data_IF_825657085481
#
_entry.id   IF_825657085481
#
_cell.length_a   1.000
_cell.length_b   1.000
_cell.length_c   1.000
_cell.angle_alpha   90.00
_cell.angle_beta   90.00
_cell.angle_gamma   90.00
#
_symmetry.space_group_name_H-M   'P 1'
#
loop_
_entity.id
_entity.type
_entity.pdbx_description
1 polymer ?
#
# COMPACT_ATOMS: atom_id res chain seq x y z
N UNK A 1 -69.78 -14.58 2.61
CA UNK A 1 -69.02 -14.58 3.98
C UNK A 1 -67.87 -15.22 3.74
N UNK A 2 -66.82 -15.25 3.28
CA UNK A 2 -65.45 -14.71 3.90
C UNK A 2 -64.94 -15.24 4.31
N UNK A 3 -63.86 -16.27 4.01
CA UNK A 3 -61.86 -16.51 4.30
C UNK A 3 -61.50 -16.84 3.49
N UNK A 4 -60.77 -15.90 2.23
CA UNK A 4 -59.89 -15.53 1.48
C UNK A 4 -58.51 -14.36 1.49
N UNK A 5 -58.01 -14.35 2.27
CA UNK A 5 -57.11 -13.24 2.26
C UNK A 5 -55.99 -13.03 3.38
N UNK A 6 -55.04 -13.56 3.61
CA UNK A 6 -53.26 -13.26 4.02
C UNK A 6 -52.70 -14.07 3.18
N UNK A 7 -51.48 -13.68 2.37
CA UNK A 7 -50.71 -14.60 1.83
C UNK A 7 -49.91 -13.79 0.71
N UNK A 8 -49.64 -12.94 0.64
CA UNK A 8 -48.88 -12.06 -0.27
C UNK A 8 -47.75 -11.97 0.26
N UNK A 9 -46.78 -12.66 -0.19
CA UNK A 9 -45.30 -12.51 0.18
C UNK A 9 -44.27 -13.27 -0.90
N UNK A 10 -44.26 -12.29 -2.23
CA UNK A 10 -42.68 -12.52 -2.58
C UNK A 10 -42.30 -13.78 -2.93
N UNK A 11 -42.23 -14.06 -4.48
CA UNK A 11 -41.42 -15.21 -5.10
C UNK A 11 -41.28 -14.53 -6.35
N UNK A 12 -40.77 -13.38 -6.61
CA UNK A 12 -39.98 -13.37 -8.01
C UNK A 12 -38.86 -13.47 -7.76
N UNK A 13 -38.42 -14.98 -8.24
CA UNK A 13 -36.82 -15.12 -8.21
C UNK A 13 -36.40 -14.10 -9.37
N UNK A 14 -35.76 -13.05 -9.35
CA UNK A 14 -34.87 -12.60 -10.54
C UNK A 14 -33.94 -13.35 -10.90
N UNK A 15 -34.43 -13.54 -12.62
CA UNK A 15 -33.32 -14.15 -13.76
C UNK A 15 -32.25 -13.21 -13.49
N UNK A 16 -31.09 -12.62 -12.71
CA UNK A 16 -30.06 -12.46 -12.71
C UNK A 16 -29.69 -13.35 -13.48
N UNK A 17 -29.22 -13.41 -14.36
CA UNK A 17 -28.07 -13.85 -15.43
C UNK A 17 -27.00 -14.10 -14.60
N UNK A 18 -26.75 -15.71 -14.26
CA UNK A 18 -25.67 -15.91 -14.16
C UNK A 18 -24.38 -15.38 -14.46
N UNK A 19 -23.73 -14.41 -14.82
CA UNK A 19 -22.41 -14.01 -15.07
C UNK A 19 -21.64 -15.37 -14.69
N UNK A 20 -21.58 -16.31 -15.78
CA UNK A 20 -20.03 -17.08 -16.00
C UNK A 20 -18.99 -16.73 -15.09
N UNK A 21 -18.98 -17.18 -14.47
CA UNK A 21 -17.46 -16.84 -13.40
C UNK A 21 -16.74 -17.03 -14.59
N UNK A 22 -15.94 -15.78 -14.77
CA UNK A 22 -15.08 -15.49 -15.21
C UNK A 22 -14.20 -16.43 -15.27
N UNK A 23 -13.90 -17.52 -15.99
CA UNK A 23 -12.79 -18.25 -15.88
C UNK A 23 -11.26 -17.81 -15.29
N UNK A 24 -11.10 -17.83 -14.03
CA UNK A 24 -9.70 -17.72 -13.54
C UNK A 24 -8.81 -17.55 -14.22
N UNK A 25 -8.64 -17.32 -15.82
CA UNK A 25 -7.17 -17.84 -16.21
C UNK A 25 -6.17 -17.03 -15.67
N UNK A 26 -4.87 -17.50 -15.42
CA UNK A 26 -3.66 -16.85 -14.61
C UNK A 26 -3.29 -15.94 -15.49
N UNK A 27 -3.48 -15.03 -16.03
CA UNK A 27 -2.20 -13.87 -16.86
C UNK A 27 -1.31 -14.46 -17.67
N UNK A 28 -0.89 -14.72 -18.76
CA UNK A 28 0.02 -15.35 -19.68
C UNK A 28 1.24 -14.19 -18.62
N UNK A 29 2.33 -15.12 -18.13
CA UNK A 29 3.43 -14.02 -17.62
C UNK A 29 4.58 -14.32 -18.73
N UNK A 30 4.88 -12.88 -18.92
CA UNK A 30 6.54 -12.45 -19.49
C UNK A 30 7.77 -12.07 -19.07
N UNK A 31 8.81 -12.23 -19.06
CA UNK A 31 10.24 -11.72 -18.74
C UNK A 31 10.67 -10.99 -19.72
N UNK A 32 11.70 -10.31 -19.16
CA UNK A 32 12.38 -9.29 -19.94
C UNK A 32 13.18 -8.41 -19.01
N UNK A 33 14.66 -8.38 -19.69
CA UNK A 33 15.93 -7.55 -18.68
C UNK A 33 15.53 -6.09 -19.20
N UNK A 34 15.91 -5.35 -17.79
CA UNK A 34 15.64 -3.90 -18.38
C UNK A 34 17.34 -3.36 -19.64
N UNK A 35 16.28 -2.35 -20.28
CA UNK A 35 16.95 -1.59 -21.51
C UNK A 35 16.65 -2.23 -22.88
N UNK A 36 15.65 -3.40 -22.56
CA UNK A 36 15.04 -4.00 -24.02
C UNK A 36 13.83 -3.85 -24.37
N UNK A 37 13.54 -4.30 -25.23
CA UNK A 37 11.68 -3.95 -25.82
C UNK A 37 11.37 -4.97 -25.54
N UNK A 38 9.99 -4.90 -25.29
CA UNK A 38 9.19 -5.71 -25.17
C UNK A 38 7.81 -5.58 -25.87
N UNK A 39 6.60 -6.44 -26.92
CA UNK A 39 5.37 -6.46 -27.00
C UNK A 39 4.65 -7.84 -26.66
N UNK A 40 3.71 -6.94 -25.61
CA UNK A 40 2.45 -7.33 -25.29
C UNK A 40 1.10 -7.23 -26.41
N UNK A 41 0.48 -8.39 -26.24
CA UNK A 41 -0.39 -8.89 -27.14
C UNK A 41 -1.98 -9.16 -26.37
N UNK A 42 -2.73 -7.84 -26.30
CA UNK A 42 -3.82 -8.04 -26.06
C UNK A 42 -4.73 -8.56 -27.33
N UNK A 43 -5.74 -9.48 -27.01
CA UNK A 43 -6.26 -10.29 -27.62
C UNK A 43 -8.19 -9.63 -26.61
N UNK A 44 -9.08 -9.03 -27.61
CA UNK A 44 -10.27 -8.87 -27.36
C UNK A 44 -11.06 -9.93 -28.32
N UNK A 45 -12.33 -10.50 -27.87
CA UNK A 45 -13.01 -11.15 -28.44
C UNK A 45 -14.25 -10.08 -29.27
N UNK A 46 -14.20 -10.11 -30.61
CA UNK A 46 -14.33 -9.32 -31.93
C UNK A 46 -15.80 -9.17 -31.99
N UNK A 47 -16.50 -10.75 -30.71
CA UNK A 47 -18.22 -10.73 -30.88
C UNK A 47 -18.47 -9.47 -29.60
N UNK A 48 -17.87 -8.91 -29.01
CA UNK A 48 -18.14 -7.99 -28.01
C UNK A 48 -18.39 -6.57 -28.55
N UNK A 49 -17.91 -6.40 -29.92
CA UNK A 49 -17.72 -5.27 -30.68
C UNK A 49 -18.44 -5.23 -31.90
N UNK A 50 -19.49 -4.37 -31.86
CA UNK A 50 -20.56 -4.49 -32.66
C UNK A 50 -20.13 -4.10 -33.91
N UNK A 51 -19.19 -3.37 -34.10
CA UNK A 51 -18.34 -2.84 -35.24
C UNK A 51 -17.15 -4.15 -35.06
N UNK A 52 -16.71 -4.47 -36.30
CA UNK A 52 -15.63 -4.86 -36.47
C UNK A 52 -14.09 -4.26 -36.64
N UNK A 53 -14.30 -3.30 -35.80
CA UNK A 53 -13.19 -2.25 -36.06
C UNK A 53 -13.04 -1.83 -34.19
N UNK A 54 -12.38 -1.90 -34.21
CA UNK A 54 -11.57 -1.13 -32.79
C UNK A 54 -11.58 0.68 -32.95
N UNK A 55 -12.52 1.50 -32.91
CA UNK A 55 -12.21 2.81 -32.99
C UNK A 55 -10.56 3.29 -32.03
N UNK A 56 -10.28 3.06 -30.67
CA UNK A 56 -9.41 2.81 -30.26
C UNK A 56 -9.04 1.72 -29.21
N UNK A 57 -8.36 1.19 -28.79
CA UNK A 57 -7.55 0.76 -27.78
C UNK A 57 -6.88 1.27 -26.39
N UNK A 58 -6.96 1.81 -25.34
CA UNK A 58 -6.36 1.95 -23.66
C UNK A 58 -5.69 0.64 -23.49
N UNK A 59 -4.33 0.95 -23.12
CA UNK A 59 -3.84 0.06 -22.11
C UNK A 59 -3.87 0.64 -21.06
N UNK A 60 -3.70 -0.25 -19.81
CA UNK A 60 -3.93 -0.01 -18.36
C UNK A 60 -2.79 -0.88 -17.91
N UNK A 61 -1.96 -0.53 -16.76
CA UNK A 61 -1.21 -1.13 -15.55
C UNK A 61 -2.20 -1.12 -14.47
N UNK A 62 -2.02 -2.15 -13.92
CA UNK A 62 -2.69 -2.81 -12.41
C UNK A 62 -1.47 -2.83 -11.62
N UNK A 63 -0.94 -2.15 -10.90
CA UNK A 63 0.12 -2.12 -9.59
C UNK A 63 0.18 -3.21 -8.75
N UNK A 64 1.26 -3.42 -8.61
CA UNK A 64 1.13 -4.73 -7.09
C UNK A 64 -0.11 -4.09 -5.58
N UNK A 65 -0.33 -2.72 -5.47
CA UNK A 65 -1.80 -2.84 -4.48
C UNK A 65 -2.93 -2.43 -5.62
N UNK A 66 -2.91 -3.16 -6.35
CA UNK A 66 -4.32 -2.90 -7.05
C UNK A 66 -4.21 -1.45 -7.72
N UNK A 67 -3.99 -0.61 -7.56
CA UNK A 67 -4.27 0.89 -8.73
C UNK A 67 -4.38 0.74 -10.02
N UNK A 68 -4.86 1.41 -10.63
CA UNK A 68 -5.04 1.49 -11.94
C UNK A 68 -4.39 2.47 -12.70
N UNK A 69 -3.55 2.46 -13.62
CA UNK A 69 -3.23 3.58 -14.17
C UNK A 69 -3.33 3.16 -15.94
N UNK A 70 -3.85 4.60 -16.48
CA UNK A 70 -3.72 4.24 -18.33
C UNK A 70 -2.09 4.49 -18.49
N UNK A 71 -1.55 3.35 -19.34
CA UNK A 71 -0.34 3.77 -20.29
C UNK A 71 -0.41 4.33 -21.68
N UNK A 72 -1.05 4.02 -22.25
CA UNK A 72 -1.22 4.73 -23.49
C UNK A 72 -2.80 4.74 -24.05
N UNK A 73 -3.30 5.29 -24.78
CA UNK A 73 -4.44 5.12 -25.53
C UNK A 73 -4.19 5.32 -27.49
N UNK A 74 -4.68 4.03 -27.80
CA UNK A 74 -4.16 3.85 -29.25
C UNK A 74 -5.52 3.74 -30.57
N UNK A 75 -5.59 5.14 -30.64
CA UNK A 75 -6.57 5.24 -32.17
C UNK A 75 -5.82 4.62 -33.55
N UNK A 76 -6.74 4.75 -34.56
CA UNK A 76 -6.25 3.99 -35.70
C UNK A 76 -5.61 5.00 -36.21
N UNK A 77 -4.05 4.76 -36.36
CA UNK A 77 -3.21 5.69 -37.05
C UNK A 77 -2.11 5.01 -36.24
N UNK A 78 -0.63 5.48 -36.66
CA UNK A 78 0.92 4.83 -36.05
C UNK A 78 0.84 6.07 -35.10
N UNK A 79 0.99 5.51 -33.99
CA UNK A 79 0.70 5.68 -32.61
C UNK A 79 1.94 5.62 -31.74
N UNK A 80 3.06 6.06 -31.75
CA UNK A 80 4.11 6.16 -30.61
C UNK A 80 3.99 7.57 -29.53
N UNK A 81 4.16 7.18 -28.18
CA UNK A 81 4.17 7.87 -27.33
C UNK A 81 5.06 7.59 -26.36
N UNK A 82 6.69 8.88 -26.80
CA UNK A 82 7.91 8.36 -25.85
C UNK A 82 8.10 6.96 -25.88
N UNK A 83 8.36 6.01 -24.27
CA UNK A 83 8.73 4.51 -24.91
C UNK A 83 7.48 3.67 -25.30
N UNK A 84 6.29 4.28 -25.29
CA UNK A 84 5.22 3.13 -25.96
C UNK A 84 4.64 3.40 -27.56
N UNK A 85 4.73 2.57 -27.90
CA UNK A 85 4.12 2.01 -29.39
C UNK A 85 3.16 1.36 -29.35
N UNK A 86 2.05 1.19 -30.53
CA UNK A 86 1.38 -0.44 -30.86
C UNK A 86 0.81 -0.25 -32.13
N UNK A 87 -0.12 -1.40 -32.17
CA UNK A 87 -0.20 -1.75 -33.52
C UNK A 87 -1.29 -2.80 -33.43
N UNK A 88 -2.73 -2.03 -34.12
CA UNK A 88 -3.82 -2.46 -33.89
C UNK A 88 -4.38 -3.32 -35.24
N UNK A 89 -4.75 -5.00 -35.09
CA UNK A 89 -4.89 -5.72 -36.20
C UNK A 89 -6.44 -6.09 -35.87
N UNK A 90 -7.32 -5.00 -35.80
CA UNK A 90 -9.03 -5.05 -36.06
C UNK A 90 -9.31 -6.77 -36.84
N UNK A 91 -8.58 -7.31 -37.55
CA UNK A 91 -9.40 -8.57 -37.97
C UNK A 91 -8.98 -9.62 -37.30
N UNK A 92 -8.14 -9.70 -36.52
CA UNK A 92 -7.88 -10.64 -35.36
C UNK A 92 -8.39 -10.41 -34.31
N UNK A 93 -9.21 -9.45 -33.82
CA UNK A 93 -8.95 -8.72 -32.62
C UNK A 93 -8.12 -8.59 -31.23
N UNK A 94 -6.92 -8.49 -32.43
CA UNK A 94 -5.30 -8.45 -31.60
C UNK A 94 -4.81 -6.64 -31.73
N UNK A 95 -4.39 -7.10 -30.08
CA UNK A 95 -4.20 -5.32 -30.36
C UNK A 95 -2.68 -5.12 -29.32
N UNK A 96 -1.08 -4.68 -29.84
CA UNK A 96 -0.14 -5.19 -29.49
C UNK A 96 0.49 -3.48 -28.61
N UNK A 97 0.67 -3.82 -27.99
CA UNK A 97 2.04 -2.44 -26.99
C UNK A 97 2.90 -3.13 -26.90
N UNK A 98 3.95 -2.46 -27.66
CA UNK A 98 5.05 -2.23 -27.24
C UNK A 98 6.04 -1.33 -26.32
N UNK A 99 6.32 -1.59 -25.79
CA UNK A 99 7.10 -0.98 -24.64
C UNK A 99 8.92 -0.89 -24.56
N UNK A 100 9.24 0.51 -25.09
CA UNK A 100 11.08 0.30 -25.58
C UNK A 100 11.67 0.81 -24.21
N UNK A 101 13.03 0.30 -24.25
CA UNK A 101 13.67 0.49 -23.12
C UNK A 101 12.85 0.53 -21.79
N UNK A 102 13.33 -0.87 -21.45
CA UNK A 102 12.47 -1.45 -20.27
C UNK A 102 13.08 -0.63 -18.47
N UNK A 103 12.12 -0.62 -18.09
CA UNK A 103 12.74 -0.06 -16.41
C UNK A 103 12.46 -1.12 -15.93
N UNK A 104 12.63 -1.55 -14.84
CA UNK A 104 12.16 -2.56 -13.49
C UNK A 104 10.91 -2.31 -12.99
N UNK A 105 10.31 -0.84 -12.94
CA UNK A 105 9.18 -0.30 -12.62
C UNK A 105 7.81 -0.38 -13.44
N UNK A 106 8.05 -1.43 -15.16
CA UNK A 106 7.30 -1.51 -16.07
C UNK A 106 6.97 -2.72 -15.32
N UNK A 107 7.32 -3.71 -14.43
CA UNK A 107 6.96 -4.87 -13.65
C UNK A 107 5.26 -4.39 -13.53
N UNK A 108 4.33 -4.93 -13.75
CA UNK A 108 2.90 -5.24 -13.23
C UNK A 108 2.22 -5.44 -14.51
N UNK A 109 0.82 -6.25 -14.18
CA UNK A 109 0.05 -6.44 -15.37
C UNK A 109 -0.54 -5.39 -15.56
N UNK A 110 -0.91 -5.95 -17.08
CA UNK A 110 -1.47 -4.78 -18.38
C UNK A 110 -2.90 -5.65 -18.68
N UNK A 111 -3.09 -4.36 -19.33
CA UNK A 111 -4.65 -5.26 -19.82
C UNK A 111 -4.98 -4.06 -20.51
N UNK A 112 -5.84 -4.50 -21.74
CA UNK A 112 -6.82 -3.38 -22.93
C UNK A 112 -8.12 -3.24 -22.29
N UNK A 113 -8.56 -2.19 -22.77
CA UNK A 113 -9.72 -2.11 -22.92
C UNK A 113 -10.15 -1.35 -24.33
N UNK A 114 -10.54 -1.95 -25.65
CA UNK A 114 -10.79 -1.97 -26.56
C UNK A 114 -12.55 -1.42 -26.96
N UNK A 115 -12.30 0.16 -27.37
CA UNK A 115 -14.11 0.57 -27.31
C UNK A 115 -13.75 1.14 -29.21
N UNK A 116 -15.23 1.27 -29.51
CA UNK A 116 -15.94 1.61 -30.57
C UNK A 116 -17.16 2.41 -30.68
N UNK A 117 -17.50 3.34 -30.95
CA UNK A 117 -18.45 4.34 -30.41
C UNK A 117 -18.97 4.39 -29.16
N UNK A 118 -20.35 3.77 -28.69
CA UNK A 118 -20.58 3.76 -27.29
C UNK A 118 -20.11 1.89 -26.76
N UNK A 119 -19.87 1.45 -27.39
CA UNK A 119 -19.07 -0.17 -27.15
C UNK A 119 -18.04 0.10 -26.46
N UNK A 120 -17.52 -0.89 -25.50
CA UNK A 120 -16.28 -1.18 -25.03
C UNK A 120 -16.40 -2.68 -24.68
N UNK A 121 -14.91 -3.21 -24.62
CA UNK A 121 -14.65 -4.83 -24.63
C UNK A 121 -13.40 -4.75 -23.58
N UNK A 122 -13.51 -5.48 -22.80
CA UNK A 122 -12.58 -5.59 -21.92
C UNK A 122 -11.64 -6.88 -22.83
N UNK A 123 -10.18 -6.79 -23.18
CA UNK A 123 -9.13 -7.62 -23.06
C UNK A 123 -8.75 -8.35 -22.25
N UNK A 124 -7.45 -9.61 -22.79
CA UNK A 124 -6.76 -10.38 -22.20
C UNK A 124 -5.68 -9.53 -21.66
N UNK A 125 -5.25 -9.71 -19.93
CA UNK A 125 -4.65 -9.45 -19.45
C UNK A 125 -3.02 -10.12 -19.65
N UNK A 126 -1.96 -9.75 -19.03
CA UNK A 126 -0.93 -10.10 -19.04
C UNK A 126 0.08 -9.46 -17.83
N UNK A 127 0.95 -10.24 -17.28
CA UNK A 127 2.25 -10.09 -16.45
C UNK A 127 3.10 -9.90 -16.76
N UNK A 128 3.58 -9.01 -16.77
CA UNK A 128 4.98 -8.59 -17.38
C UNK A 128 6.59 -8.48 -15.99
N UNK A 129 7.34 -9.33 -16.02
CA UNK A 129 8.27 -9.25 -14.81
C UNK A 129 9.70 -8.33 -15.82
N UNK A 130 10.10 -7.38 -15.39
CA UNK A 130 11.72 -7.05 -15.66
C UNK A 130 12.49 -7.10 -14.50
N UNK A 131 13.31 -7.93 -15.08
CA UNK A 131 14.19 -7.94 -14.29
C UNK A 131 16.01 -8.47 -14.51
N UNK A 132 17.32 -8.56 -14.02
CA UNK A 132 18.19 -8.51 -14.55
C UNK A 132 18.52 -10.00 -14.17
N UNK A 133 19.54 -10.31 -14.92
CA UNK A 133 19.71 -11.75 -15.02
C UNK A 133 20.49 -11.41 -13.78
N UNK A 134 21.51 -10.77 -13.63
CA UNK A 134 22.92 -10.89 -12.62
C UNK A 134 22.28 -10.17 -11.42
N UNK A 135 21.28 -10.05 -10.75
CA UNK A 135 20.69 -9.89 -9.46
C UNK A 135 20.91 -10.92 -8.81
N UNK A 136 21.73 -10.84 -7.64
CA UNK A 136 21.59 -12.35 -7.10
C UNK A 136 20.11 -11.80 -5.92
N UNK A 137 19.61 -12.59 -5.89
CA UNK A 137 18.11 -12.83 -4.67
C UNK A 137 18.73 -13.08 -3.02
N UNK A 138 17.83 -11.68 -2.76
CA UNK A 138 18.16 -12.28 -1.36
C UNK A 138 17.30 -12.74 -0.96
N UNK A 139 17.63 -13.83 0.31
CA UNK A 139 16.77 -14.94 0.99
C UNK A 139 16.62 -14.79 2.72
N UNK A 140 15.24 -14.43 3.06
CA UNK A 140 14.87 -14.51 4.49
C UNK A 140 14.01 -15.08 5.07
N UNK A 141 14.36 -15.45 6.42
CA UNK A 141 13.93 -16.31 7.08
C UNK A 141 12.95 -15.60 8.11
N UNK A 142 11.21 -16.18 7.80
CA UNK A 142 9.94 -15.50 8.65
C UNK A 142 9.78 -16.32 9.35
N UNK A 143 9.15 -16.37 11.15
CA UNK A 143 8.59 -16.63 11.53
C UNK A 143 7.27 -15.85 12.07
N UNK A 144 6.16 -16.73 12.45
CA UNK A 144 5.27 -15.63 13.84
C UNK A 144 6.34 -15.56 14.23
N UNK A 145 5.96 -13.87 15.32
CA UNK A 145 6.38 -13.25 16.40
C UNK A 145 5.84 -14.51 17.68
N UNK A 146 6.73 -14.93 18.62
CA UNK A 146 6.20 -15.69 19.83
C UNK A 146 5.79 -14.06 20.79
N UNK A 147 4.31 -14.43 20.80
CA UNK A 147 3.62 -13.44 21.74
C UNK A 147 4.71 -13.63 23.27
N UNK A 148 4.63 -12.55 24.50
CA UNK A 148 5.69 -12.52 24.86
C UNK A 148 5.31 -13.12 26.43
N UNK A 149 6.11 -14.22 26.38
CA UNK A 149 5.80 -14.98 27.56
C UNK A 149 6.56 -17.04 27.38
N UNK A 150 6.22 -17.17 26.04
CA UNK A 150 6.58 -18.47 25.58
C UNK A 150 8.29 -18.22 24.83
N UNK A 151 9.72 -18.70 25.41
CA UNK A 151 10.60 -18.36 24.84
C UNK A 151 10.88 -19.65 24.07
N UNK A 152 10.09 -20.86 24.16
CA UNK A 152 10.20 -21.95 23.16
C UNK A 152 8.80 -22.12 22.53
N UNK A 153 8.56 -22.60 21.30
CA UNK A 153 7.72 -23.31 20.72
C UNK A 153 7.36 -24.60 21.24
N UNK A 154 6.09 -24.83 21.82
CA UNK A 154 5.61 -26.40 21.92
C UNK A 154 4.77 -26.81 20.73
N UNK A 155 4.24 -26.08 19.57
CA UNK A 155 3.47 -26.54 18.52
C UNK A 155 4.29 -26.21 17.31
N UNK A 156 3.73 -27.18 16.32
CA UNK A 156 4.41 -26.85 14.90
C UNK A 156 4.63 -25.32 14.46
N UNK A 157 5.32 -25.05 14.23
CA UNK A 157 6.13 -23.52 13.56
C UNK A 157 5.90 -23.55 12.17
N UNK A 158 4.63 -22.65 12.13
CA UNK A 158 4.98 -22.18 10.31
C UNK A 158 5.72 -21.44 10.42
N UNK A 159 7.27 -21.43 8.96
CA UNK A 159 8.15 -20.59 8.68
C UNK A 159 7.85 -20.19 6.74
N UNK A 160 8.12 -19.16 6.97
CA UNK A 160 7.91 -18.10 5.68
C UNK A 160 9.48 -18.02 5.03
N UNK A 161 10.29 -18.72 4.10
CA UNK A 161 10.80 -18.03 3.22
C UNK A 161 10.71 -17.22 1.83
N UNK A 162 10.77 -15.82 2.35
CA UNK A 162 11.04 -14.72 1.38
C UNK A 162 12.18 -15.02 0.40
N UNK A 163 12.00 -15.15 -0.88
CA UNK A 163 13.00 -14.67 -1.64
C UNK A 163 12.95 -13.48 -2.82
N UNK A 164 13.42 -11.92 -2.64
CA UNK A 164 13.82 -10.95 -3.28
C UNK A 164 13.94 -10.97 -4.65
N UNK A 165 13.82 -10.00 -5.60
CA UNK A 165 15.16 -9.92 -6.64
C UNK A 165 15.41 -11.27 -7.42
N UNK A 166 14.00 -11.79 -7.31
CA UNK A 166 14.36 -12.93 -8.53
C UNK A 166 13.62 -12.77 -9.47
N UNK A 167 13.33 -13.64 -10.69
CA UNK A 167 13.24 -13.89 -12.03
C UNK A 167 12.56 -14.98 -12.04
N UNK A 168 11.01 -14.93 -12.41
CA UNK A 168 10.18 -16.12 -13.20
C UNK A 168 10.55 -17.13 -13.47
N UNK A 169 10.95 -18.44 -12.80
CA UNK A 169 11.55 -19.73 -13.30
C UNK A 169 13.03 -19.99 -13.21
N UNK A 170 13.55 -18.64 -12.75
CA UNK A 170 14.83 -18.52 -12.89
C UNK A 170 15.38 -19.61 -11.52
N UNK A 171 15.31 -19.37 -10.16
CA UNK A 171 15.23 -19.81 -8.94
C UNK A 171 14.01 -21.12 -8.64
N UNK A 172 14.75 -22.17 -8.07
CA UNK A 172 13.37 -22.58 -7.12
C UNK A 172 14.44 -22.35 -5.78
N UNK A 173 13.72 -22.22 -4.72
CA UNK A 173 13.84 -22.67 -3.39
C UNK A 173 13.40 -24.42 -2.42
N UNK A 174 14.74 -24.43 -1.83
CA UNK A 174 14.91 -25.73 -1.19
C UNK A 174 14.81 -25.34 0.21
N UNK A 175 14.35 -26.53 1.06
CA UNK A 175 14.16 -26.25 2.48
C UNK A 175 15.31 -27.15 3.07
N UNK A 176 16.19 -26.93 3.44
CA UNK A 176 16.82 -27.78 4.50
C UNK A 176 16.71 -27.96 5.73
N UNK A 177 16.32 -28.50 6.37
CA UNK A 177 15.63 -29.10 7.93
C UNK A 177 16.66 -30.24 8.57
N UNK A 178 17.60 -29.68 9.85
CA UNK A 178 18.32 -30.48 10.39
C UNK A 178 19.15 -31.08 9.60
N UNK A 179 19.81 -32.80 9.87
CA UNK A 179 20.96 -33.39 8.83
C UNK A 179 20.31 -34.02 7.26
N UNK A 180 18.44 -33.89 7.06
CA UNK A 180 18.56 -34.37 5.76
C UNK A 180 17.99 -33.60 4.62
N UNK A 181 18.03 -34.12 3.57
CA UNK A 181 18.51 -33.86 2.41
C UNK A 181 17.37 -32.57 1.57
N UNK A 182 17.68 -31.20 1.34
CA UNK A 182 16.65 -30.40 1.01
C UNK A 182 15.12 -31.02 0.50
N UNK A 183 14.28 -30.83 0.53
CA UNK A 183 13.22 -30.81 0.39
C UNK A 183 12.55 -29.44 -0.06
N UNK A 184 11.58 -30.08 -1.29
CA UNK A 184 10.99 -29.20 -1.66
C UNK A 184 9.54 -28.46 -1.18
N UNK A 185 9.55 -27.12 -1.14
CA UNK A 185 8.95 -26.79 -0.26
C UNK A 185 7.08 -26.43 -0.62
N UNK A 186 5.97 -25.67 -0.44
CA UNK A 186 5.16 -24.98 -1.02
C UNK A 186 5.49 -23.79 -1.42
N UNK A 187 6.13 -23.52 -2.57
CA UNK A 187 6.20 -21.99 -3.20
C UNK A 187 5.33 -21.87 -3.58
N UNK A 188 4.55 -20.27 -3.27
CA UNK A 188 3.85 -19.79 -4.16
C UNK A 188 3.89 -19.32 -5.09
N UNK A 189 3.25 -19.11 -6.24
CA UNK A 189 3.35 -18.01 -7.44
C UNK A 189 3.87 -16.61 -6.83
N UNK A 190 4.91 -16.27 -7.53
CA UNK A 190 5.39 -15.37 -7.45
C UNK A 190 5.06 -13.80 -7.28
N UNK A 191 5.12 -12.30 -6.50
CA UNK A 191 4.39 -11.39 -6.75
C UNK A 191 5.21 -10.44 -7.34
N UNK A 192 4.49 -9.39 -7.71
CA UNK A 192 5.49 -8.20 -8.12
C UNK A 192 5.31 -7.22 -6.83
N UNK A 193 6.44 -6.83 -6.33
CA UNK A 193 6.43 -5.92 -5.03
C UNK A 193 6.75 -4.13 -5.56
N UNK A 194 6.35 -3.59 -4.45
CA UNK A 194 6.20 -2.03 -4.55
C UNK A 194 7.34 -1.48 -5.48
N UNK A 195 8.66 -2.21 -5.36
CA UNK A 195 9.99 -1.80 -6.01
C UNK A 195 9.55 -2.11 -7.69
N UNK A 196 8.98 -3.01 -8.23
CA UNK A 196 9.00 -3.33 -8.94
C UNK A 196 10.21 -4.87 -9.37
N UNK A 197 10.39 -5.27 -7.96
CA UNK A 197 11.26 -6.54 -8.25
C UNK A 197 10.41 -7.57 -7.98
N UNK A 198 10.62 -9.21 -8.77
CA UNK A 198 9.97 -10.33 -8.07
C UNK A 198 10.31 -10.58 -6.68
N UNK A 199 9.07 -11.15 -6.13
CA UNK A 199 9.96 -12.12 -5.02
C UNK A 199 9.04 -13.43 -5.13
N UNK A 200 9.68 -14.16 -4.62
CA UNK A 200 8.61 -16.00 -4.41
C UNK A 200 8.85 -16.01 -2.72
N UNK A 201 7.49 -16.74 -2.81
CA UNK A 201 7.48 -16.75 -1.13
C UNK A 201 7.02 -18.19 -1.09
N UNK A 202 7.93 -19.14 0.04
CA UNK A 202 7.34 -20.60 0.19
C UNK A 202 7.30 -20.62 1.40
N UNK A 203 6.44 -21.50 1.84
CA UNK A 203 5.98 -21.69 3.25
C UNK A 203 6.88 -23.31 3.70
N UNK A 204 7.04 -23.69 4.84
CA UNK A 204 6.88 -25.04 5.66
C UNK A 204 6.59 -24.97 6.90
N UNK A 205 5.85 -25.98 7.49
CA UNK A 205 5.64 -26.27 8.85
C UNK A 205 6.70 -27.35 9.54
N UNK A 206 7.06 -27.25 10.34
CA UNK A 206 8.31 -27.39 10.91
C UNK A 206 7.83 -27.96 12.65
N UNK A 207 8.49 -29.14 13.32
CA UNK A 207 8.44 -29.10 14.67
C UNK A 207 9.07 -28.10 15.71
N UNK A 208 8.27 -27.76 16.60
CA UNK A 208 8.78 -27.14 17.71
C UNK A 208 10.70 -27.36 18.16
N UNK A 209 11.28 -28.61 17.90
CA UNK A 209 12.51 -29.07 18.68
C UNK A 209 13.51 -28.93 17.06
N UNK A 210 12.94 -28.91 15.67
CA UNK A 210 13.44 -28.18 14.58
C UNK A 210 13.46 -26.74 14.50
N UNK A 211 12.72 -26.00 15.12
CA UNK A 211 12.66 -24.61 15.30
C UNK A 211 13.93 -24.04 16.32
N UNK A 212 13.52 -24.73 17.38
CA UNK A 212 14.51 -24.10 18.72
C UNK A 212 16.20 -25.02 18.57
N UNK A 213 16.12 -25.64 17.56
CA UNK A 213 18.07 -26.29 16.77
C UNK A 213 18.55 -25.30 16.37
N UNK A 214 17.31 -24.33 16.10
CA UNK A 214 18.40 -23.15 14.37
C UNK A 214 18.94 -24.25 13.07
N UNK A 215 18.21 -25.61 13.18
CA UNK A 215 19.02 -26.40 11.79
C UNK A 215 17.86 -25.79 10.76
N UNK A 216 16.60 -25.06 11.00
CA UNK A 216 16.30 -24.71 9.35
C UNK A 216 17.57 -23.45 8.31
N UNK A 217 17.59 -23.83 7.26
CA UNK A 217 17.66 -22.61 6.16
C UNK A 217 17.02 -23.09 5.03
N UNK A 218 16.41 -21.83 4.94
CA UNK A 218 15.95 -21.86 3.49
C UNK A 218 17.31 -21.39 2.36
N UNK A 219 17.35 -22.04 1.16
CA UNK A 219 18.07 -21.36 -0.22
C UNK A 219 17.27 -21.34 -1.50
N UNK A 220 17.95 -20.06 -1.66
CA UNK A 220 17.74 -20.21 -3.17
C UNK A 220 18.92 -20.65 -4.34
N UNK A 221 18.24 -21.56 -5.22
CA UNK A 221 19.14 -22.55 -6.46
C UNK A 221 18.69 -21.92 -7.93
N UNK A 222 19.58 -22.10 -8.39
CA UNK A 222 19.74 -21.73 -9.79
C UNK A 222 18.81 -23.07 -10.40
N UNK A 223 17.95 -22.73 -11.54
CA UNK A 223 16.77 -23.69 -12.02
C UNK A 223 17.64 -24.58 -12.84
N UNK A 224 18.81 -24.27 -13.80
CA UNK A 224 19.63 -24.10 -14.68
C UNK A 224 20.67 -25.38 -14.40
N UNK A 225 21.11 -24.77 -13.15
CA UNK A 225 22.09 -25.58 -12.44
C UNK A 225 22.02 -25.84 -10.95
N UNK A 226 21.45 -26.83 -10.49
CA UNK A 226 20.70 -27.35 -8.92
C UNK A 226 21.61 -27.08 -7.99
N UNK A 227 23.29 -27.21 -8.67
CA UNK A 227 24.25 -27.04 -7.60
C UNK A 227 24.66 -25.93 -7.13
N UNK A 228 24.04 -25.03 -8.10
CA UNK A 228 24.55 -23.95 -7.75
C UNK A 228 23.74 -23.19 -6.55
N UNK A 229 24.27 -23.14 -5.72
CA UNK A 229 23.37 -22.04 -4.11
C UNK A 229 24.01 -21.15 -4.50
N UNK A 230 22.59 -19.98 -5.05
CA UNK A 230 22.66 -18.47 -5.20
C UNK A 230 22.81 -17.43 -3.83
N UNK A 231 21.62 -18.34 -2.69
CA UNK A 231 21.64 -17.38 -1.70
C UNK A 231 21.20 -17.96 -0.32
N UNK A 232 21.10 -17.57 0.33
CA UNK A 232 20.76 -18.29 1.68
C UNK A 232 20.13 -17.65 2.96
N UNK A 233 19.38 -18.02 3.52
CA UNK A 233 18.82 -17.35 4.79
C UNK A 233 19.63 -16.82 5.67
N UNK A 234 19.84 -15.88 6.03
CA UNK A 234 20.83 -14.95 6.78
C UNK A 234 19.79 -15.08 8.27
N UNK A 235 20.51 -15.50 9.64
CA UNK A 235 19.66 -16.10 11.15
C UNK A 235 19.13 -14.74 11.46
N UNK A 236 18.04 -15.09 12.05
CA UNK A 236 16.56 -14.29 13.09
C UNK A 236 17.24 -13.14 13.15
N UNK A 237 16.38 -11.96 12.18
CA UNK A 237 15.98 -10.78 12.71
C UNK A 237 14.93 -10.90 13.49
N UNK A 238 15.08 -10.80 15.19
CA UNK A 238 14.20 -10.64 15.85
C UNK A 238 13.36 -9.12 15.44
N UNK A 239 11.90 -9.36 15.16
CA UNK A 239 11.23 -8.12 15.24
C UNK A 239 11.43 -7.53 16.11
N UNK A 240 12.52 -6.57 16.95
CA UNK A 240 11.86 -6.16 18.39
C UNK A 240 11.06 -5.28 17.79
N UNK A 241 9.80 -5.35 18.79
CA UNK A 241 8.58 -4.58 18.42
C UNK A 241 9.36 -3.05 18.53
N UNK A 242 9.04 -2.42 17.42
CA UNK A 242 9.13 -1.39 17.46
C UNK A 242 7.87 -0.13 18.43
N UNK A 243 7.35 -0.81 19.17
CA UNK A 243 7.12 -0.24 20.63
C UNK A 243 7.85 -0.24 21.49
N UNK A 244 9.25 -0.38 21.83
CA UNK A 244 10.30 -0.22 22.91
C UNK A 244 10.66 0.84 22.14
N UNK A 245 10.74 1.10 21.21
CA UNK A 245 12.06 2.44 20.86
C UNK A 245 10.76 4.09 20.24
N UNK A 246 9.11 3.42 20.41
CA UNK A 246 8.49 4.60 19.81
C UNK A 246 7.66 5.20 21.34
N UNK A 247 7.39 4.00 22.02
CA UNK A 247 7.00 4.27 23.16
C UNK A 247 7.67 5.93 24.41
N UNK A 248 8.76 5.71 24.71
CA UNK A 248 9.93 6.62 25.08
C UNK A 248 9.71 7.93 24.24
N UNK A 249 9.85 8.28 23.15
CA UNK A 249 9.50 9.40 22.38
C UNK A 249 8.42 10.03 22.64
N UNK A 250 7.51 9.51 22.31
CA UNK A 250 5.95 9.85 22.93
C UNK A 250 5.70 9.95 23.94
N UNK A 251 5.89 9.44 24.79
CA UNK A 251 5.74 10.14 26.58
C UNK A 251 6.66 11.27 26.68
N UNK A 252 8.05 11.07 26.20
CA UNK A 252 8.58 12.74 26.26
C UNK A 252 7.67 13.93 25.85
N UNK A 253 7.34 13.47 24.71
CA UNK A 253 6.65 14.42 23.77
C UNK A 253 5.56 15.14 24.43
N UNK A 254 4.34 14.42 25.14
CA UNK A 254 3.44 14.29 26.35
C UNK A 254 4.03 14.80 27.43
N UNK A 255 4.80 14.80 27.85
CA UNK A 255 5.30 15.49 29.75
C UNK A 255 5.91 16.78 28.83
N UNK A 256 6.78 16.97 27.63
CA UNK A 256 7.05 18.49 27.07
C UNK A 256 5.45 19.32 27.03
N UNK A 257 4.66 18.44 26.70
CA UNK A 257 3.53 19.42 25.96
C UNK A 257 2.54 19.87 27.17
N UNK A 258 2.53 18.87 28.86
CA UNK A 258 1.73 19.03 29.64
C UNK A 258 2.81 20.04 30.66
N UNK A 259 4.02 19.88 30.35
CA UNK A 259 5.04 21.33 30.78
C UNK A 259 4.56 22.41 30.49
N UNK A 260 4.51 22.33 29.08
CA UNK A 260 4.43 24.22 28.77
C UNK A 260 2.61 24.52 28.85
N UNK A 261 2.02 23.47 28.95
CA UNK A 261 0.85 23.68 29.44
C UNK A 261 0.18 24.11 30.84
N UNK A 262 1.18 23.57 31.54
CA UNK A 262 1.31 23.80 33.20
C UNK A 262 1.84 25.19 33.35
N UNK A 263 3.09 25.85 32.26
CA UNK A 263 3.71 27.06 32.78
C UNK A 263 2.72 27.91 32.31
N UNK A 264 1.89 27.75 30.92
CA UNK A 264 1.21 28.91 30.28
C UNK A 264 0.17 28.70 30.63
N UNK A 265 -0.94 28.27 31.82
CA UNK A 265 -1.66 28.41 32.90
C UNK A 265 -1.19 29.11 34.24
N UNK A 266 -0.09 28.30 34.74
CA UNK A 266 0.43 29.27 35.73
C UNK A 266 0.71 30.83 35.23
N UNK A 267 1.22 31.08 34.14
CA UNK A 267 1.25 32.78 33.63
C UNK A 267 0.16 33.56 33.32
N UNK A 268 -0.65 32.33 32.68
CA UNK A 268 -2.50 32.88 32.63
C UNK A 268 -2.63 33.54 34.01
N UNK A 269 -2.85 32.78 35.23
CA UNK A 269 -3.25 32.66 36.44
C UNK A 269 -2.85 34.02 37.02
N UNK A 270 -1.82 34.33 37.04
CA UNK A 270 -0.76 35.35 37.72
C UNK A 270 -0.89 36.69 36.93
N UNK A 271 -1.23 36.20 35.22
CA UNK A 271 -1.85 38.00 34.80
C UNK A 271 -3.52 38.03 35.09
N UNK A 272 -4.04 37.52 35.34
CA UNK A 272 -5.66 37.55 36.17
C UNK A 272 -5.24 38.21 37.57
N UNK A 273 -4.36 37.55 38.02
CA UNK A 273 -4.52 38.43 39.69
C UNK A 273 -3.99 39.47 39.67
N UNK A 274 -2.73 40.11 38.72
CA UNK A 274 -2.40 41.46 38.60
C UNK A 274 -3.36 42.28 37.77
N UNK A 275 -4.41 41.80 36.87
CA UNK A 275 -5.23 42.35 36.88
C UNK A 275 -6.45 42.84 37.57
N UNK A 276 -6.30 42.35 39.00
CA UNK A 276 -7.41 42.19 39.75
C UNK A 276 -7.10 43.17 40.83
N UNK A 277 -5.57 43.94 41.18
CA UNK A 277 -5.05 44.94 42.43
C UNK A 277 -5.28 46.55 41.20
N UNK A 278 -5.76 46.71 40.80
CA UNK A 278 -6.27 48.67 40.88
C UNK A 278 -7.53 48.76 40.84
N UNK A 279 -7.67 49.25 42.57
CA UNK A 279 -8.67 50.00 42.99
C UNK A 279 -7.91 51.24 43.30
N UNK A 280 -8.62 52.48 42.76
CA UNK A 280 -8.24 53.75 43.19
C UNK A 280 -8.48 53.60 44.29
N UNK A 281 -7.34 54.45 44.56
CA UNK A 281 -7.48 55.48 46.39
C UNK A 281 -8.32 56.12 46.92
N UNK A 282 -8.99 56.26 47.48
CA UNK A 282 -9.78 57.22 48.76
C UNK A 282 -8.95 58.26 49.24
N UNK A 283 -9.70 59.72 49.31
CA UNK A 283 -8.67 60.08 49.34
C UNK A 283 -8.99 60.84 50.75
N UNK A 284 -7.85 61.19 51.70
CA UNK A 284 -7.56 61.95 52.64
C UNK A 284 -8.09 63.20 53.15
N UNK A 285 -8.63 63.18 54.43
CA UNK A 285 -9.36 64.60 55.29
C UNK A 285 -8.17 65.38 55.32
N UNK A 286 -8.43 66.73 55.52
CA UNK A 286 -7.41 67.60 55.58
C UNK A 286 -8.18 68.45 56.83
N UNK A 287 -7.35 68.69 57.75
CA UNK A 287 -7.02 69.70 58.98
C UNK A 287 -8.42 70.91 59.12
N UNK A 288 -8.55 70.67 60.58
CA UNK A 288 -9.38 71.67 60.80
C UNK A 288 -8.93 73.20 61.12
N UNK A 289 -9.51 74.10 60.96
CA UNK A 289 -10.03 75.76 61.16
C UNK A 289 -8.93 76.40 61.04
N UNK A 290 -9.65 78.11 59.88
CA UNK A 290 -10.19 79.08 60.82
C UNK A 290 -10.92 79.87 60.30
N UNK A 291 -11.50 80.84 60.98
CA UNK A 291 -12.54 81.37 60.69
C UNK A 291 -12.95 82.88 60.32
N UNK A 292 -13.93 83.23 59.72
CA UNK A 292 -14.11 84.89 59.37
C UNK A 292 -14.05 85.37 58.11
N UNK A 293 -14.86 86.07 57.11
CA UNK A 293 -15.83 86.47 57.99
C UNK A 293 -16.36 86.83 56.35
N UNK A 294 -17.92 87.23 56.11
CA UNK A 294 -18.70 87.60 55.25
C UNK A 294 -17.95 88.79 53.75
N UNK A 295 -18.66 88.81 52.73
CA UNK A 295 -19.30 89.62 52.23
C UNK A 295 -20.19 89.17 50.52
N UNK A 296 -20.80 89.78 50.07
CA UNK A 296 -21.86 89.37 49.36
C UNK A 296 -21.26 90.01 47.76
N UNK A 297 -21.62 90.04 46.63
CA UNK A 297 -21.93 90.43 45.10
C UNK A 297 -21.13 89.66 44.75
N UNK A 298 -21.17 89.42 43.08
CA UNK A 298 -22.22 89.39 42.02
C UNK A 298 -21.67 89.13 40.90
N UNK A 299 -22.59 88.38 39.86
CA UNK A 299 -21.95 88.52 38.14
C UNK A 299 -20.94 88.41 37.93
N UNK A 300 -20.58 87.45 37.08
CA UNK A 300 -20.40 87.18 35.44
C UNK A 300 -20.16 86.18 34.85
N UNK A 301 -20.76 85.65 34.10
CA UNK A 301 -20.45 84.31 32.51
C UNK A 301 -20.01 85.61 31.88
N UNK A 302 -18.86 84.86 31.01
CA UNK A 302 -18.33 84.92 30.11
C UNK A 302 -17.18 83.73 29.68
N UNK A 303 -17.71 82.48 28.88
CA UNK A 303 -18.03 82.01 27.37
C UNK A 303 -16.40 82.77 26.73
N UNK A 304 -15.48 82.01 26.17
CA UNK A 304 -14.84 81.61 25.16
C UNK A 304 -14.53 80.43 24.81
#
# INVERSE_FOLDING_TARGET
MAFCSIGCILVLVAHYGLAEPVTDSVPPLHTAEPGGNITLTCGVDPSKINQYVAAWVTWYRQEPDGRIQIVTSLSTGYLKEGRYSGTLDNKKGQYNLTIADLHRNDSAVYFCIAGAALQFAPGSSTKLVVSDPLTVPSVELYSPGLFEGDSDWTEPVPVLCLVRGTSPGRHRVLWTIGAEAAAPGSAEEGEIEPDGSYSVRSYVTISADQWNSDAIKCEAYNVKNVTEKVSTSHRRQDCVPVLFYGLPPVLLLILVVVSVACVYTRLHKTKTDHKSSDAPCRPQRPARHRTVQDYSTEYASLNL
#
